data_IF_582862220406
#
_entry.id   IF_582862220406
#
_cell.length_a   1.000
_cell.length_b   1.000
_cell.length_c   1.000
_cell.angle_alpha   90.00
_cell.angle_beta   90.00
_cell.angle_gamma   90.00
#
_symmetry.space_group_name_H-M   'P 1'
#
loop_
_entity.id
_entity.type
_entity.pdbx_description
1 polymer ?
#
# COMPACT_ATOMS: atom_id res chain seq x y z
N UNK A 1 34.44 -3.74 -42.04
CA UNK A 1 33.64 -4.12 -41.26
C UNK A 1 33.72 -3.37 -39.43
N UNK A 2 33.20 -2.53 -39.18
CA UNK A 2 33.70 -2.24 -38.25
C UNK A 2 32.68 -1.17 -37.10
N UNK A 3 31.31 -1.06 -37.82
CA UNK A 3 30.46 0.23 -37.39
C UNK A 3 29.06 -0.84 -36.38
N UNK A 4 28.84 -2.07 -36.72
CA UNK A 4 27.76 -2.95 -35.83
C UNK A 4 28.22 -3.24 -34.20
N UNK A 5 29.10 -2.86 -33.63
CA UNK A 5 30.08 -3.74 -32.81
C UNK A 5 29.23 -2.65 -31.48
N UNK A 6 29.38 -1.23 -31.62
CA UNK A 6 29.45 -0.06 -30.97
C UNK A 6 28.01 0.51 -30.15
N UNK A 7 26.43 -0.30 -31.20
CA UNK A 7 25.21 0.22 -30.98
C UNK A 7 24.92 -0.68 -29.74
N UNK A 8 25.26 -2.08 -29.67
CA UNK A 8 24.75 -2.86 -28.51
C UNK A 8 25.36 -2.03 -27.06
N UNK A 9 26.36 -2.11 -27.04
CA UNK A 9 27.13 -1.61 -25.97
C UNK A 9 26.48 -0.61 -25.22
N UNK A 10 26.14 0.52 -26.07
CA UNK A 10 25.47 1.96 -25.98
C UNK A 10 24.11 1.28 -25.33
N UNK A 11 23.28 -0.11 -25.45
CA UNK A 11 21.88 -0.14 -25.88
C UNK A 11 22.10 -0.80 -23.87
N UNK A 12 23.14 -1.64 -24.20
CA UNK A 12 23.46 -2.02 -22.53
C UNK A 12 23.81 -0.89 -21.36
N UNK A 13 24.46 -0.03 -21.51
CA UNK A 13 24.47 0.89 -20.24
C UNK A 13 23.37 1.83 -20.61
N UNK A 14 22.19 2.30 -21.02
CA UNK A 14 21.18 2.93 -20.90
C UNK A 14 20.04 2.44 -20.24
N UNK A 15 20.46 0.32 -20.37
CA UNK A 15 19.51 -0.36 -19.30
C UNK A 15 19.84 -0.01 -18.17
N UNK A 16 21.11 0.10 -17.76
CA UNK A 16 21.75 0.20 -16.66
C UNK A 16 21.96 1.33 -15.48
N UNK A 17 21.23 2.88 -16.22
CA UNK A 17 21.43 3.51 -15.64
C UNK A 17 20.09 4.17 -15.36
N UNK A 18 18.82 3.39 -15.36
CA UNK A 18 17.62 3.79 -15.21
C UNK A 18 16.72 3.27 -14.59
N UNK A 19 17.18 1.93 -13.87
CA UNK A 19 16.64 1.31 -12.79
C UNK A 19 17.57 1.90 -11.62
N UNK A 20 17.00 2.58 -10.76
CA UNK A 20 17.82 2.76 -9.44
C UNK A 20 18.12 1.90 -8.43
N UNK A 21 18.91 1.28 -8.33
CA UNK A 21 19.64 -0.44 -7.67
C UNK A 21 18.34 -0.33 -6.47
N UNK A 22 17.26 -1.27 -6.84
CA UNK A 22 16.29 -1.39 -5.31
C UNK A 22 17.64 -2.52 -4.84
N UNK A 23 17.94 -1.56 -3.66
CA UNK A 23 18.74 -1.67 -2.99
C UNK A 23 17.75 -3.12 -1.88
N UNK A 24 19.05 -4.30 -2.01
CA UNK A 24 18.88 -5.85 -1.91
C UNK A 24 19.48 -5.70 -0.20
N UNK A 25 17.46 -5.52 0.94
CA UNK A 25 17.32 -5.83 1.81
C UNK A 25 18.12 -6.92 2.65
N UNK A 26 18.68 -7.31 3.55
CA UNK A 26 19.20 -8.17 4.71
C UNK A 26 17.90 -8.77 4.87
N UNK A 27 17.76 -9.91 5.30
CA UNK A 27 16.74 -10.67 6.05
C UNK A 27 15.72 -9.56 7.65
N UNK A 28 16.75 -9.20 8.23
CA UNK A 28 16.82 -8.08 9.35
C UNK A 28 15.81 -7.01 8.63
N UNK A 29 16.67 -5.99 7.83
CA UNK A 29 16.22 -5.16 7.29
C UNK A 29 15.16 -5.02 6.29
N UNK A 30 14.43 -6.32 5.70
CA UNK A 30 12.83 -6.44 5.12
C UNK A 30 11.79 -6.72 6.19
N UNK A 31 12.26 -7.55 6.84
CA UNK A 31 11.09 -7.43 8.18
C UNK A 31 10.68 -6.46 9.00
N UNK A 32 12.00 -5.76 9.18
CA UNK A 32 11.96 -4.08 9.92
C UNK A 32 11.22 -3.38 9.28
N UNK A 33 11.62 -3.13 7.90
CA UNK A 33 10.75 -2.05 6.91
C UNK A 33 9.61 -2.86 6.61
N UNK A 34 9.49 -4.09 6.57
CA UNK A 34 7.61 -4.43 6.34
C UNK A 34 6.82 -4.22 7.28
N UNK A 35 7.44 -4.51 8.65
CA UNK A 35 6.76 -3.71 10.19
C UNK A 35 6.44 -2.74 9.82
N UNK A 36 7.47 -1.75 9.49
CA UNK A 36 7.52 -0.41 10.00
C UNK A 36 6.09 0.54 8.95
N UNK A 37 6.08 -0.25 7.66
CA UNK A 37 5.22 -0.24 6.57
C UNK A 37 3.75 -0.58 7.21
N UNK A 38 3.59 -1.50 7.92
CA UNK A 38 2.47 -2.19 8.25
C UNK A 38 1.77 -1.27 8.92
N UNK A 39 2.80 -0.58 10.49
CA UNK A 39 2.54 -0.15 11.41
C UNK A 39 1.78 1.62 10.87
N UNK A 40 2.61 1.88 9.95
CA UNK A 40 2.48 3.63 9.23
C UNK A 40 0.67 3.08 8.38
N UNK A 41 0.87 2.29 7.67
CA UNK A 41 -0.61 1.58 7.36
C UNK A 41 -1.71 1.31 7.80
N UNK A 42 -1.48 0.55 9.04
CA UNK A 42 -2.30 0.82 10.07
C UNK A 42 -3.25 1.95 10.34
N UNK A 43 -1.92 3.11 10.58
CA UNK A 43 -2.18 4.40 11.43
C UNK A 43 -3.07 4.71 10.09
N UNK A 44 -2.78 4.91 9.22
CA UNK A 44 -3.40 5.90 8.14
C UNK A 44 -4.94 5.60 8.03
N UNK A 45 -5.38 4.09 8.50
CA UNK A 45 -6.34 3.21 8.31
C UNK A 45 -7.14 3.95 9.19
N UNK A 46 -6.79 3.73 10.46
CA UNK A 46 -7.74 4.51 11.96
C UNK A 46 -7.97 5.72 11.26
N UNK A 47 -7.09 6.48 10.86
CA UNK A 47 -7.45 7.95 10.60
C UNK A 47 -8.98 7.89 10.02
N UNK A 48 -8.57 6.96 8.58
CA UNK A 48 -9.46 7.06 7.85
C UNK A 48 -11.25 6.41 8.50
N UNK A 49 -10.61 5.70 9.09
CA UNK A 49 -12.26 4.59 9.57
C UNK A 49 -12.72 6.17 10.87
N UNK A 50 -12.51 6.54 11.22
CA UNK A 50 -12.65 8.00 12.30
C UNK A 50 -13.53 8.93 11.72
N UNK A 51 -12.81 8.95 9.89
CA UNK A 51 -13.61 9.91 9.21
C UNK A 51 -14.84 9.52 9.04
N UNK A 52 -14.90 8.17 8.34
CA UNK A 52 -16.08 7.11 7.86
C UNK A 52 -16.92 6.96 8.90
N UNK A 53 -16.98 6.98 9.98
CA UNK A 53 -17.41 6.64 10.80
C UNK A 53 -18.88 8.14 11.36
N UNK A 54 -17.87 9.53 11.19
CA UNK A 54 -18.68 10.53 11.01
C UNK A 54 -20.14 10.95 9.97
N UNK A 55 -19.46 10.40 9.22
CA UNK A 55 -20.21 10.12 8.00
C UNK A 55 -20.95 9.16 7.76
N UNK A 56 -20.92 7.81 8.29
CA UNK A 56 -22.20 6.86 8.44
C UNK A 56 -23.12 7.31 9.67
N UNK A 57 -22.88 8.41 10.68
CA UNK A 57 -23.72 8.70 11.42
C UNK A 57 -24.43 9.89 10.60
N UNK A 58 -23.85 10.81 9.48
CA UNK A 58 -24.75 12.16 9.18
C UNK A 58 -23.85 12.33 7.95
N UNK A 59 -25.13 11.66 6.70
CA UNK A 59 -24.70 11.58 5.22
C UNK A 59 -23.88 13.30 4.70
N UNK A 60 -24.69 13.83 5.33
CA UNK A 60 -24.50 15.10 4.57
C UNK A 60 -23.59 15.84 4.98
N UNK A 61 -22.46 15.12 5.76
CA UNK A 61 -21.47 15.75 6.31
C UNK A 61 -19.98 14.65 5.08
N UNK A 62 -20.61 14.21 4.24
CA UNK A 62 -19.72 13.48 2.93
C UNK A 62 -18.24 14.28 3.11
N UNK A 63 -18.51 15.41 3.35
CA UNK A 63 -17.11 16.76 2.41
C UNK A 63 -15.98 16.73 3.83
N UNK A 64 -16.85 15.84 4.37
CA UNK A 64 -15.49 16.32 6.20
C UNK A 64 -14.36 14.90 5.81
N UNK A 65 -15.08 14.26 4.87
CA UNK A 65 -13.92 13.01 4.65
C UNK A 65 -13.13 13.52 3.72
N UNK A 66 -13.05 14.29 2.85
CA UNK A 66 -12.18 14.87 2.30
C UNK A 66 -10.76 14.42 2.38
N UNK A 67 -10.89 15.11 3.61
CA UNK A 67 -9.01 15.57 3.74
C UNK A 67 -8.77 14.10 4.20
N UNK A 68 -9.15 13.82 5.55
CA UNK A 68 -9.18 12.17 6.08
C UNK A 68 -8.89 11.17 4.60
N UNK A 69 -10.08 11.19 4.10
CA UNK A 69 -9.58 10.28 2.83
C UNK A 69 -8.33 10.56 1.90
N UNK A 70 -7.98 11.42 1.62
CA UNK A 70 -6.72 11.83 0.43
C UNK A 70 -5.42 11.82 1.51
N UNK A 71 -5.39 11.84 2.96
CA UNK A 71 -4.40 11.55 3.80
C UNK A 71 -4.01 10.33 3.29
N UNK A 72 -5.21 9.45 4.18
CA UNK A 72 -4.91 7.80 4.01
C UNK A 72 -5.00 7.43 2.82
N UNK A 73 -5.22 7.75 1.65
CA UNK A 73 -4.84 7.16 0.16
C UNK A 73 -3.45 7.91 0.02
N UNK A 74 -2.77 9.03 0.07
CA UNK A 74 -1.32 9.27 0.10
C UNK A 74 -0.65 8.51 0.68
N UNK A 75 -0.49 8.19 2.11
CA UNK A 75 0.42 6.98 2.91
C UNK A 75 -0.21 5.74 2.51
N UNK A 76 -1.14 5.41 2.31
CA UNK A 76 -1.46 3.62 1.44
C UNK A 76 -0.80 3.86 -0.23
N UNK A 77 -0.55 4.66 -0.83
CA UNK A 77 -0.38 4.37 -2.13
C UNK A 77 1.54 4.31 -2.01
N UNK A 78 1.63 5.15 -1.02
CA UNK A 78 3.38 5.30 -1.02
C UNK A 78 3.76 4.39 -0.08
N UNK A 79 3.12 3.44 1.08
CA UNK A 79 3.36 2.43 1.41
C UNK A 79 3.27 0.99 0.69
N UNK A 80 2.04 1.03 -0.29
CA UNK A 80 1.84 0.29 -1.18
C UNK A 80 3.19 0.33 -2.29
N UNK A 81 3.62 1.02 -2.70
CA UNK A 81 4.65 1.44 -3.38
C UNK A 81 5.89 0.93 -3.09
N UNK A 82 6.25 0.86 -1.66
CA UNK A 82 7.91 0.62 -0.80
C UNK A 82 6.98 -0.59 -1.02
N UNK A 83 6.55 -1.59 -0.34
CA UNK A 83 6.19 -2.82 -0.61
C UNK A 83 6.08 -3.41 -1.60
N UNK A 84 5.74 -3.22 -2.28
CA UNK A 84 5.61 -3.76 -3.98
C UNK A 84 7.29 -3.82 -4.22
N UNK A 85 7.86 -2.88 -4.40
CA UNK A 85 9.16 -2.62 -4.85
C UNK A 85 10.42 -3.83 -3.68
N UNK A 86 9.64 -3.94 -2.98
CA UNK A 86 11.22 -4.78 -1.63
C UNK A 86 10.73 -6.64 -2.48
N UNK A 87 12.23 -6.98 -2.30
CA UNK A 87 12.41 -8.42 -2.64
C UNK A 87 12.15 -8.95 -1.28
N UNK A 88 10.81 -10.09 -1.91
CA UNK A 88 11.40 -11.02 0.05
C UNK A 88 11.84 -11.77 -0.07
N UNK A 89 12.14 -11.87 1.94
CA UNK A 89 12.97 -12.97 1.87
C UNK A 89 12.61 -14.22 1.35
N UNK A 90 13.31 -15.62 1.44
CA UNK A 90 13.14 -16.82 0.83
C UNK A 90 12.55 -17.39 2.21
N UNK A 91 10.93 -17.98 1.21
CA UNK A 91 10.04 -18.75 2.16
C UNK A 91 8.77 -17.86 2.56
N UNK A 92 8.92 -16.22 2.09
CA UNK A 92 8.08 -15.41 2.82
C UNK A 92 6.98 -14.40 1.48
N UNK A 93 7.44 -15.29 0.01
CA UNK A 93 6.76 -14.44 -0.86
C UNK A 93 5.51 -14.26 -1.09
N UNK A 94 4.76 -15.89 -0.60
CA UNK A 94 3.26 -15.76 -0.39
C UNK A 94 3.02 -14.70 0.60
N UNK A 95 3.32 -14.82 1.76
CA UNK A 95 3.06 -13.49 2.75
C UNK A 95 3.35 -12.34 2.29
N UNK A 96 4.30 -11.46 1.57
CA UNK A 96 4.82 -10.69 0.76
C UNK A 96 3.78 -10.32 -0.10
N UNK A 97 2.99 -11.30 -1.04
CA UNK A 97 2.11 -11.23 -2.32
C UNK A 97 0.74 -10.83 -1.36
N UNK A 98 0.68 -11.64 -0.52
CA UNK A 98 -0.76 -11.58 -0.31
C UNK A 98 -0.70 -9.86 0.77
N UNK A 99 0.16 -9.43 1.13
CA UNK A 99 0.40 -7.85 1.75
C UNK A 99 0.38 -7.20 0.81
N UNK A 100 0.64 -7.12 -0.45
CA UNK A 100 0.57 -6.19 -1.36
C UNK A 100 -0.68 -6.15 -1.73
N UNK A 101 -1.26 -7.55 -1.58
CA UNK A 101 -2.74 -7.37 -2.89
C UNK A 101 -3.79 -6.69 -1.43
N UNK A 102 -3.37 -7.05 -0.07
CA UNK A 102 -4.07 -6.33 0.92
C UNK A 102 -3.69 -4.61 0.53
N UNK A 103 -2.89 -4.28 0.72
CA UNK A 103 -2.21 -2.74 0.43
C UNK A 103 -3.15 -2.52 -0.69
N UNK A 104 -3.32 -2.81 -1.78
CA UNK A 104 -3.62 -2.46 -2.65
C UNK A 104 -5.46 -2.64 -2.92
N UNK A 105 -6.05 -3.42 -2.44
CA UNK A 105 -7.25 -2.98 -2.04
C UNK A 105 -7.50 -1.86 -1.00
N UNK A 106 -6.82 -1.86 0.49
CA UNK A 106 -7.14 -0.38 0.99
C UNK A 106 -6.63 1.30 0.48
N UNK A 107 -5.74 0.57 -0.94
CA UNK A 107 -5.46 2.40 -1.69
C UNK A 107 -6.78 2.34 -2.62
N UNK A 108 -7.47 1.16 -3.15
CA UNK A 108 -8.41 1.58 -3.91
C UNK A 108 -9.84 1.77 -2.83
N UNK A 109 -9.68 1.30 -1.78
CA UNK A 109 -10.93 1.76 -0.80
C UNK A 109 -10.54 3.51 -0.86
N UNK A 110 -9.47 3.61 -0.03
CA UNK A 110 -9.09 5.43 0.29
C UNK A 110 -9.34 6.22 -0.77
N UNK A 111 -9.25 5.59 -2.33
CA UNK A 111 -9.50 6.20 -3.81
C UNK A 111 -11.04 6.47 -4.09
N UNK A 112 -12.35 5.19 -3.32
CA UNK A 112 -12.86 5.63 -3.36
C UNK A 112 -14.15 6.31 -2.64
N UNK A 113 -13.45 6.19 -1.24
CA UNK A 113 -13.70 7.51 -0.17
C UNK A 113 -13.62 8.51 -0.68
N UNK A 114 -12.46 8.86 -1.05
CA UNK A 114 -12.62 10.34 -1.76
C UNK A 114 -13.15 10.06 -2.81
N UNK A 115 -13.66 9.85 -3.70
CA UNK A 115 -14.62 9.96 -4.56
C UNK A 115 -15.69 10.22 -3.75
N UNK A 116 -16.12 9.46 -3.12
CA UNK A 116 -17.45 9.82 -2.11
C UNK A 116 -17.56 11.13 -1.60
N UNK A 117 -16.49 11.86 -1.11
CA UNK A 117 -16.61 12.34 -0.43
C UNK A 117 -16.66 14.06 -1.43
N UNK A 118 -16.19 13.70 -2.59
CA UNK A 118 -16.44 14.66 -3.67
C UNK A 118 -17.62 15.11 -4.32
N UNK A 119 -18.11 14.27 -4.51
CA UNK A 119 -19.53 13.57 -5.35
C UNK A 119 -20.61 13.68 -4.34
N UNK A 120 -20.75 12.56 -3.20
CA UNK A 120 -21.75 12.96 -2.67
C UNK A 120 -22.81 11.53 -2.25
N UNK A 121 -22.21 10.65 -3.29
CA UNK A 121 -22.60 9.45 -3.18
C UNK A 121 -21.99 8.67 -2.63
N UNK A 122 -22.48 7.62 -1.96
CA UNK A 122 -21.64 6.39 -0.91
C UNK A 122 -22.22 5.20 -1.28
N UNK A 123 -23.00 5.27 -2.53
CA UNK A 123 -23.67 3.32 -2.37
C UNK A 123 -22.81 2.57 -2.35
N UNK A 124 -21.69 2.64 -3.32
CA UNK A 124 -20.44 2.09 -3.47
C UNK A 124 -19.38 1.76 -1.92
N UNK A 125 -19.53 2.91 -1.46
CA UNK A 125 -18.75 2.75 -0.04
C UNK A 125 -19.28 1.46 0.78
N UNK A 126 -20.68 1.59 1.24
CA UNK A 126 -21.14 0.73 1.84
C UNK A 126 -21.51 -0.67 1.98
N UNK A 127 -21.44 -1.24 0.67
CA UNK A 127 -20.90 -1.82 0.11
C UNK A 127 -19.16 -3.13 0.55
N UNK A 128 -18.41 -1.68 0.33
CA UNK A 128 -17.08 -2.09 0.32
C UNK A 128 -16.96 -2.44 1.95
N UNK A 129 -17.40 -1.73 2.95
CA UNK A 129 -17.03 -1.38 4.45
C UNK A 129 -17.18 -3.36 5.02
N UNK A 130 -17.87 -3.74 4.39
CA UNK A 130 -17.48 -5.42 5.14
C UNK A 130 -16.43 -6.07 4.58
N UNK A 131 -16.04 -5.62 3.33
CA UNK A 131 -15.07 -6.53 2.52
C UNK A 131 -13.63 -5.80 3.34
N UNK A 132 -14.21 -4.71 3.65
CA UNK A 132 -12.76 -3.93 4.12
C UNK A 132 -12.06 -4.23 5.46
N UNK A 133 -13.52 -4.40 7.16
CA UNK A 133 -13.59 -5.37 8.24
C UNK A 133 -12.48 -6.43 7.94
N UNK A 134 -13.40 -7.38 6.83
CA UNK A 134 -12.16 -8.78 7.10
C UNK A 134 -10.70 -8.67 6.31
N UNK A 135 -10.27 -7.76 5.81
CA UNK A 135 -9.21 -7.63 5.11
C UNK A 135 -8.28 -6.94 6.26
N UNK A 136 -8.58 -5.88 7.08
CA UNK A 136 -7.90 -5.67 8.35
C UNK A 136 -7.71 -6.67 9.10
N UNK A 137 -8.59 -7.51 9.12
CA UNK A 137 -8.12 -8.88 10.42
C UNK A 137 -6.83 -9.49 9.90
N UNK A 138 -7.12 -9.89 8.41
CA UNK A 138 -5.74 -10.27 7.57
C UNK A 138 -4.77 -9.71 7.71
N UNK A 139 -4.87 -8.01 7.71
CA UNK A 139 -3.53 -7.53 7.97
C UNK A 139 -2.93 -7.42 9.32
N UNK A 140 -4.02 -7.10 10.37
CA UNK A 140 -3.17 -7.84 11.70
C UNK A 140 -3.28 -9.32 11.61
N UNK A 141 -3.07 -10.09 11.37
CA UNK A 141 -2.52 -11.46 11.32
C UNK A 141 -1.38 -11.65 10.32
N UNK A 142 -0.95 -11.29 9.62
CA UNK A 142 0.15 -11.03 8.66
C UNK A 142 0.95 -9.82 9.75
N UNK A 143 0.83 -8.90 10.37
CA UNK A 143 1.53 -7.79 11.29
C UNK A 143 2.08 -8.73 12.40
N UNK A 144 1.88 -9.54 12.96
CA UNK A 144 2.10 -10.86 14.08
C UNK A 144 2.96 -11.48 13.67
N UNK A 145 3.05 -12.09 12.24
CA UNK A 145 4.25 -13.00 11.84
C UNK A 145 5.11 -12.15 11.57
N UNK A 146 5.46 -11.15 10.95
CA UNK A 146 6.40 -10.23 10.60
C UNK A 146 7.06 -9.51 11.78
N UNK A 147 6.36 -9.00 12.94
CA UNK A 147 6.89 -8.56 14.03
C UNK A 147 7.24 -9.88 15.23
N UNK A 148 6.99 -10.94 14.96
CA UNK A 148 7.57 -12.01 15.32
C UNK A 148 9.13 -12.40 14.55
N UNK A 149 9.13 -11.85 13.47
CA UNK A 149 10.59 -11.84 13.17
C UNK A 149 11.65 -10.82 14.01
N UNK A 150 11.05 -9.71 14.24
CA UNK A 150 12.07 -8.49 15.14
C UNK A 150 12.33 -8.84 16.60
N UNK A 151 11.72 -10.01 17.03
CA UNK A 151 11.69 -10.37 18.56
C UNK A 151 13.00 -11.05 18.89
#
# INVERSE_FOLDING_TARGET
MHKMRFIFLVFLILCLTGCAEQKVLTDEEYFKATTDIILEFKNANKELFDGLEVYVQDNSKYKQMQEPAQKALDIISKEHELISSMQPVPGWEDRHNELVSHLAYFEGFAREALRTSKNGDATDLGIQASKYMYQLKAIDRLSEHYMAKIQ
#
